data_IF_451391996623
#
_entry.id   IF_451391996623
#
_cell.length_a   1.000
_cell.length_b   1.000
_cell.length_c   1.000
_cell.angle_alpha   90.00
_cell.angle_beta   90.00
_cell.angle_gamma   90.00
#
_symmetry.space_group_name_H-M   'P 1'
#
loop_
_entity.id
_entity.type
_entity.pdbx_description
1 polymer ?
#
# COMPACT_ATOMS: atom_id res chain seq x y z
N UNK A 1 13.37 22.75 -3.54
CA UNK A 1 11.80 23.46 -3.48
C UNK A 1 11.08 23.04 -4.37
N UNK A 2 11.00 22.59 -5.37
CA UNK A 2 10.07 22.56 -6.36
C UNK A 2 9.84 20.74 -6.19
N UNK A 3 11.02 20.11 -6.03
CA UNK A 3 11.07 18.71 -5.78
C UNK A 3 10.04 18.65 -4.25
N UNK A 4 10.66 19.14 -3.67
CA UNK A 4 10.29 19.24 -2.13
C UNK A 4 8.17 18.81 -2.30
N UNK A 5 8.17 20.23 -3.04
CA UNK A 5 6.27 20.04 -3.05
C UNK A 5 6.04 19.63 -3.96
N UNK A 6 6.41 18.86 -4.95
CA UNK A 6 6.22 17.49 -5.75
C UNK A 6 5.91 16.61 -4.92
N UNK A 7 6.87 15.97 -4.37
CA UNK A 7 6.74 14.95 -3.57
C UNK A 7 5.54 14.86 -2.46
N UNK A 8 5.27 16.39 -1.81
CA UNK A 8 4.08 16.05 -1.18
C UNK A 8 2.84 16.10 -1.84
N UNK A 9 2.79 16.96 -3.10
CA UNK A 9 1.68 16.86 -3.42
C UNK A 9 1.33 14.86 -4.14
N UNK A 10 2.21 14.31 -4.56
CA UNK A 10 2.40 12.55 -4.53
C UNK A 10 1.93 12.22 -3.34
N UNK A 11 2.38 12.32 -2.36
CA UNK A 11 1.93 11.46 -0.70
C UNK A 11 0.38 12.26 -0.42
N UNK A 12 -0.06 13.44 -1.07
CA UNK A 12 -1.72 13.85 -1.17
C UNK A 12 -2.46 12.90 -2.13
N UNK A 13 -1.91 12.50 -2.97
CA UNK A 13 -2.55 11.90 -4.36
C UNK A 13 -2.49 10.95 -3.99
N UNK A 14 -1.50 10.05 -3.09
CA UNK A 14 -1.97 8.62 -2.57
C UNK A 14 -3.05 8.34 -1.78
N UNK A 15 -2.85 9.09 -0.53
CA UNK A 15 -4.07 9.19 0.75
C UNK A 15 -5.19 9.35 -0.05
N UNK A 16 -5.41 10.26 -0.95
CA UNK A 16 -6.77 10.34 -1.60
C UNK A 16 -7.69 9.73 -2.15
N UNK A 17 -7.01 8.49 -2.78
CA UNK A 17 -7.22 7.68 -3.42
C UNK A 17 -8.38 6.49 -2.47
N UNK A 18 -9.19 5.14 -3.67
CA UNK A 18 -9.75 4.77 -2.54
C UNK A 18 -8.47 3.50 -2.08
N UNK A 19 -9.20 2.91 -1.21
CA UNK A 19 -8.76 1.82 -0.32
C UNK A 19 -8.13 0.78 -1.72
N UNK A 20 -8.94 0.63 -2.91
CA UNK A 20 -8.70 -0.32 -3.79
C UNK A 20 -7.26 0.27 -4.32
N UNK A 21 -7.49 1.43 -4.47
CA UNK A 21 -6.41 2.28 -5.34
C UNK A 21 -5.04 1.92 -4.35
N UNK A 22 -5.37 2.14 -3.14
CA UNK A 22 -4.12 2.34 -1.81
C UNK A 22 -3.62 1.12 -2.07
N UNK A 23 -4.30 0.19 -2.23
CA UNK A 23 -3.52 -1.48 -1.72
C UNK A 23 -2.77 -1.47 -3.49
N UNK A 24 -3.02 -1.51 -4.00
CA UNK A 24 -2.59 -1.64 -5.38
C UNK A 24 -1.33 -0.82 -5.57
N UNK A 25 -1.42 0.32 -4.86
CA UNK A 25 -0.23 1.14 -5.11
C UNK A 25 1.07 0.97 -3.73
N UNK A 26 0.18 0.26 -2.95
CA UNK A 26 1.57 -0.59 -2.07
C UNK A 26 2.05 -1.32 -2.63
N UNK A 27 1.68 -2.31 -3.27
CA UNK A 27 1.72 -3.42 -4.16
C UNK A 27 3.02 -3.09 -4.77
N UNK A 28 2.66 -2.13 -6.10
CA UNK A 28 3.73 -1.60 -6.50
C UNK A 28 5.02 -0.80 -6.16
N UNK A 29 4.66 0.12 -4.57
CA UNK A 29 5.87 0.62 -4.30
C UNK A 29 6.58 -0.68 -3.22
N UNK A 30 6.32 -1.37 -2.76
CA UNK A 30 6.87 -2.32 -1.90
C UNK A 30 7.48 -3.90 -2.70
N UNK A 31 6.27 -4.31 -3.07
CA UNK A 31 6.53 -5.93 -3.63
C UNK A 31 7.01 -5.76 -5.07
N UNK A 32 6.92 -4.32 -6.15
CA UNK A 32 7.13 -4.37 -7.01
C UNK A 32 6.24 -5.34 -8.24
N UNK A 33 4.98 -5.21 -8.00
CA UNK A 33 3.92 -6.32 -8.84
C UNK A 33 2.26 -5.87 -8.09
N UNK A 34 1.68 -6.42 -9.48
CA UNK A 34 0.52 -5.95 -8.76
C UNK A 34 -0.13 -6.87 -7.45
N UNK A 35 -1.08 -6.60 -7.13
CA UNK A 35 -2.06 -7.81 -6.38
C UNK A 35 -2.58 -8.78 -7.01
N UNK A 36 -2.92 -9.87 -6.74
CA UNK A 36 -3.61 -10.82 -7.00
C UNK A 36 -5.25 -10.55 -6.77
N UNK A 37 -6.25 -11.49 -7.33
CA UNK A 37 -7.39 -10.84 -6.73
C UNK A 37 -7.84 -10.91 -5.33
N UNK A 38 -7.04 -12.11 -4.50
CA UNK A 38 -7.25 -12.92 -3.47
C UNK A 38 -6.47 -11.81 -2.31
N UNK A 39 -5.57 -11.45 -2.86
CA UNK A 39 -4.70 -10.30 -2.29
C UNK A 39 -5.64 -8.87 -1.83
N UNK A 40 -5.38 -8.45 -2.89
CA UNK A 40 -6.44 -7.50 -2.92
C UNK A 40 -7.61 -7.14 -1.98
N UNK A 41 -8.82 -8.18 -1.66
CA UNK A 41 -9.42 -8.59 -1.41
C UNK A 41 -9.49 -8.66 0.31
N UNK A 42 -8.27 -9.43 0.07
CA UNK A 42 -7.72 -9.22 1.57
C UNK A 42 -7.17 -7.94 2.49
N UNK A 43 -6.50 -7.28 1.72
CA UNK A 43 -6.59 -5.87 2.36
C UNK A 43 -7.46 -5.07 2.37
N UNK A 44 -7.89 -5.04 1.34
CA UNK A 44 -9.50 -4.19 1.49
C UNK A 44 -10.40 -4.68 2.40
N UNK A 45 -10.76 -5.84 2.93
CA UNK A 45 -11.27 -5.86 3.74
C UNK A 45 -11.00 -6.07 5.16
N UNK A 46 -9.57 -5.84 5.17
CA UNK A 46 -8.47 -5.05 6.68
C UNK A 46 -9.06 -4.20 6.70
N UNK A 47 -8.89 -2.64 5.80
CA UNK A 47 -9.10 -1.76 5.78
C UNK A 47 -11.02 -1.57 6.32
N UNK A 48 -11.42 -2.15 5.43
CA UNK A 48 -12.91 -1.55 5.55
C UNK A 48 -13.83 -3.15 6.31
N UNK A 49 -13.50 -3.82 7.07
CA UNK A 49 -14.14 -4.89 7.62
C UNK A 49 -13.47 -5.01 9.35
N UNK A 50 -12.10 -5.08 9.13
CA UNK A 50 -11.34 -5.49 10.06
C UNK A 50 -10.99 -4.06 11.20
N UNK A 51 -11.21 -3.09 10.24
CA UNK A 51 -10.93 -1.54 10.72
C UNK A 51 -9.25 -1.31 10.94
N UNK A 52 -8.52 -1.92 10.05
CA UNK A 52 -6.79 -0.99 10.08
C UNK A 52 -6.71 0.02 9.21
N UNK A 53 -5.68 0.58 9.77
CA UNK A 53 -5.56 1.59 9.49
C UNK A 53 -4.68 1.34 8.19
N UNK A 54 -4.41 2.24 7.33
CA UNK A 54 -3.61 2.22 5.84
C UNK A 54 -1.93 2.47 6.44
N UNK A 55 -1.82 2.92 7.61
CA UNK A 55 -0.06 2.81 8.36
C UNK A 55 -0.29 1.00 8.34
N UNK A 56 -1.35 0.77 9.06
CA UNK A 56 -0.91 -0.80 9.65
C UNK A 56 -1.04 -2.04 8.67
N UNK A 57 -1.77 -1.84 7.43
CA UNK A 57 -1.59 -2.40 6.05
C UNK A 57 -0.32 -2.12 5.69
N UNK A 58 0.54 -1.25 5.84
CA UNK A 58 1.60 -1.30 5.25
C UNK A 58 3.06 -1.99 5.93
N UNK A 59 2.47 -1.57 6.92
CA UNK A 59 3.41 -2.28 8.05
C UNK A 59 3.44 -4.14 7.95
N UNK A 60 2.17 -4.26 7.28
CA UNK A 60 1.75 -5.82 7.41
C UNK A 60 2.43 -6.63 6.72
N UNK A 61 2.11 -5.24 5.26
CA UNK A 61 2.77 -6.02 4.08
C UNK A 61 4.67 -6.24 4.38
N UNK A 62 4.72 -5.06 4.62
CA UNK A 62 6.49 -4.97 5.22
C UNK A 62 7.19 -6.28 6.07
N UNK A 63 6.08 -7.04 6.40
CA UNK A 63 6.09 -7.83 7.53
C UNK A 63 5.75 -9.44 6.45
N UNK A 64 5.98 -9.23 5.81
CA UNK A 64 4.92 -10.33 5.00
C UNK A 64 6.64 -10.98 4.39
N UNK A 65 6.66 -12.50 4.05
CA UNK A 65 7.58 -13.44 3.78
C UNK A 65 8.16 -12.49 2.71
N UNK A 66 7.40 -11.95 1.24
CA UNK A 66 7.19 -11.93 -0.09
C UNK A 66 8.32 -10.69 -0.13
N UNK A 67 7.99 -9.45 1.00
CA UNK A 67 8.98 -8.57 0.86
C UNK A 67 10.07 -8.55 1.48
N UNK A 68 10.22 -9.80 2.53
CA UNK A 68 11.15 -10.19 3.06
C UNK A 68 12.47 -10.57 1.84
N UNK A 69 11.69 -11.60 1.45
CA UNK A 69 12.20 -12.29 0.78
C UNK A 69 12.91 -11.42 -0.31
N UNK A 70 12.52 -10.21 -1.47
CA UNK A 70 12.68 -9.48 -1.87
C UNK A 70 13.91 -8.86 -1.15
N UNK A 71 13.85 -8.54 -0.07
CA UNK A 71 15.27 -7.36 0.72
C UNK A 71 16.37 -8.54 0.30
N UNK A 72 16.12 -10.03 0.09
CA UNK A 72 17.16 -10.81 0.44
C UNK A 72 18.34 -11.11 -0.98
#
# INVERSE_FOLDING_TARGET
MLRFVKYLANRMTKQAVSNKEFVIESYRDLLHREPDAEGLQYWIDDLEKRGESRDDVLANIKLSDEYKAMDS
#
